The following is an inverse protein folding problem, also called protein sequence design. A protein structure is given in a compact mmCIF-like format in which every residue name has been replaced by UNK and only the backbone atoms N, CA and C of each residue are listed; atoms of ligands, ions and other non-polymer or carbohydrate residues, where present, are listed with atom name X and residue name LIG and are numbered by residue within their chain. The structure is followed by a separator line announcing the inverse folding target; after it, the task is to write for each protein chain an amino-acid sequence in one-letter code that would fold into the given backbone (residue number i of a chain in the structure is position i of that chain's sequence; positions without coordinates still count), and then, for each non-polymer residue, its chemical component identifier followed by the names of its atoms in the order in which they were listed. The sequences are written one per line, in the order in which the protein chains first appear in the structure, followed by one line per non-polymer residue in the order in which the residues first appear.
data_IF_073700671607
#
_entry.id   IF_073700671607
#
_cell.length_a   1.000
_cell.length_b   1.000
_cell.length_c   1.000
_cell.angle_alpha   90.00
_cell.angle_beta   90.00
_cell.angle_gamma   90.00
#
_symmetry.space_group_name_H-M   'P 1'
#
loop_
_entity.id
_entity.type
_entity.pdbx_description
1 polymer ?
#
# COMPACT_ATOMS: atom_id res chain seq x y z
N UNK A 1 -4.04 11.03 20.65
CA UNK A 1 -3.44 11.85 19.59
C UNK A 1 -2.36 11.15 18.85
N UNK A 2 -1.70 10.20 19.79
CA UNK A 2 -0.45 9.69 19.06
C UNK A 2 -0.26 8.85 18.20
N UNK A 3 -1.57 8.16 18.13
CA UNK A 3 -1.74 6.73 17.69
C UNK A 3 -2.17 7.71 15.81
N UNK A 4 -3.20 8.56 15.98
CA UNK A 4 -3.36 9.52 15.02
C UNK A 4 -2.30 9.60 13.98
N UNK A 5 -1.56 10.76 15.08
CA UNK A 5 -0.64 11.27 14.62
C UNK A 5 0.20 10.31 13.68
N UNK A 6 1.08 9.05 14.23
CA UNK A 6 1.62 8.00 13.71
C UNK A 6 0.83 7.55 12.77
N UNK A 7 -0.11 7.24 12.48
CA UNK A 7 -0.75 6.74 11.31
C UNK A 7 -0.91 7.30 10.00
N UNK A 8 -1.12 9.05 10.59
CA UNK A 8 -0.89 10.10 9.63
C UNK A 8 0.70 9.87 8.66
N UNK A 9 1.39 9.77 9.57
CA UNK A 9 2.96 10.22 9.37
C UNK A 9 3.54 9.16 8.54
N UNK A 10 2.92 7.60 9.29
CA UNK A 10 2.83 6.08 8.12
C UNK A 10 2.94 6.38 7.09
N UNK A 11 1.29 7.07 6.75
CA UNK A 11 0.87 6.78 5.38
C UNK A 11 1.25 7.69 4.19
N UNK A 12 2.33 8.97 4.85
CA UNK A 12 2.60 10.41 4.16
C UNK A 12 4.41 9.70 3.88
N UNK A 13 5.31 8.51 4.85
CA UNK A 13 6.17 8.45 5.30
C UNK A 13 6.41 7.51 3.88
N UNK A 14 5.38 6.12 3.99
CA UNK A 14 5.28 4.82 2.87
C UNK A 14 4.25 5.65 1.92
N UNK A 15 3.89 6.39 1.38
CA UNK A 15 3.35 6.87 -0.09
C UNK A 15 3.97 6.46 -1.19
N UNK A 16 3.93 5.22 -2.28
CA UNK A 16 4.24 5.14 -2.83
C UNK A 16 4.46 5.99 -4.13
N UNK A 17 5.63 6.13 -5.00
CA UNK A 17 6.16 7.40 -6.06
C UNK A 17 6.25 8.16 -5.79
N UNK A 18 6.01 9.31 -4.64
CA UNK A 18 5.95 10.31 -4.08
C UNK A 18 7.50 10.97 -4.37
N UNK A 19 8.93 10.28 -4.94
CA UNK A 19 9.91 11.37 -5.78
C UNK A 19 9.54 11.61 -6.73
N UNK A 20 10.78 12.30 -6.52
CA UNK A 20 11.05 12.82 -8.54
C UNK A 20 11.51 11.93 -9.10
N UNK A 21 12.32 10.80 -9.22
CA UNK A 21 12.57 9.61 -9.79
C UNK A 21 12.24 8.28 -9.93
N UNK A 22 12.24 8.33 -11.24
CA UNK A 22 10.61 7.15 -10.92
C UNK A 22 11.49 5.93 -11.53
N UNK A 23 11.75 4.68 -10.67
CA UNK A 23 12.61 3.27 -11.36
C UNK A 23 11.74 2.18 -11.69
N UNK A 24 11.94 1.31 -12.44
CA UNK A 24 11.37 0.23 -12.47
C UNK A 24 11.05 -0.66 -11.33
N UNK A 25 10.09 -1.07 -11.31
CA UNK A 25 9.87 -1.83 -10.06
C UNK A 25 10.95 -3.25 -9.93
N UNK A 26 11.48 -4.10 -11.12
CA UNK A 26 12.85 -4.94 -10.69
C UNK A 26 13.30 -4.53 -10.32
N UNK A 27 14.05 -2.80 -10.80
CA UNK A 27 15.68 -2.63 -10.19
C UNK A 27 15.38 -2.15 -8.81
N UNK A 28 14.09 -1.69 -8.88
CA UNK A 28 13.98 -1.70 -7.17
C UNK A 28 14.20 -2.37 -5.84
N UNK A 29 13.10 -3.82 -6.95
CA UNK A 29 13.33 -5.09 -5.87
C UNK A 29 14.69 -5.44 -5.92
N UNK A 30 15.66 -5.70 -7.23
CA UNK A 30 17.23 -5.88 -6.78
C UNK A 30 17.66 -5.20 -5.42
N UNK A 31 17.62 -3.93 -6.08
CA UNK A 31 18.75 -2.99 -4.64
C UNK A 31 18.11 -3.33 -3.52
N UNK A 32 16.72 -3.45 -3.29
CA UNK A 32 16.33 -4.14 -1.98
C UNK A 32 16.98 -4.95 -1.51
N UNK A 33 17.02 -6.13 -2.30
CA UNK A 33 17.44 -7.10 -1.81
C UNK A 33 19.07 -6.90 -1.63
N UNK A 34 19.64 -6.96 -2.70
CA UNK A 34 21.15 -6.43 -2.55
C UNK A 34 21.55 -5.66 -1.22
N UNK A 35 20.69 -4.37 -0.76
CA UNK A 35 21.02 -3.41 0.06
C UNK A 35 20.61 -4.49 1.29
N UNK A 36 19.29 -4.96 1.48
CA UNK A 36 19.14 -5.48 2.50
C UNK A 36 19.73 -6.74 3.86
N UNK A 37 20.40 -7.31 2.06
CA UNK A 37 22.11 -8.30 2.28
C UNK A 37 22.66 -7.75 2.96
N UNK A 38 23.46 -6.94 2.10
CA UNK A 38 24.77 -6.08 2.79
C UNK A 38 24.32 -5.01 4.05
N UNK A 39 23.23 -4.78 4.32
CA UNK A 39 23.08 -4.15 5.64
C UNK A 39 22.91 -5.22 7.22
N UNK A 40 22.54 -6.22 6.69
CA UNK A 40 22.23 -7.87 7.13
C UNK A 40 23.51 -8.23 8.13
N UNK A 41 24.33 -8.00 6.64
CA UNK A 41 25.85 -8.85 6.85
C UNK A 41 26.81 -8.03 7.39
N UNK A 42 26.73 -6.56 7.03
CA UNK A 42 27.82 -5.53 7.27
C UNK A 42 28.30 -5.23 9.22
N UNK A 43 29.72 -5.17 9.26
CA UNK A 43 30.06 -5.16 10.91
C UNK A 43 29.38 -3.91 11.69
N UNK A 44 29.19 -3.75 13.05
CA UNK A 44 28.40 -2.91 13.87
C UNK A 44 29.37 -1.21 13.39
N UNK A 45 30.54 -1.10 12.99
CA UNK A 45 31.37 -0.22 12.88
C UNK A 45 31.17 1.08 11.85
N UNK A 46 30.59 -0.03 10.30
CA UNK A 46 30.04 0.27 9.13
C UNK A 46 28.82 0.70 9.12
N UNK A 47 27.93 0.51 10.28
CA UNK A 47 26.57 0.50 9.68
C UNK A 47 26.09 2.41 10.03
N UNK A 48 26.61 3.42 11.15
CA UNK A 48 26.76 4.31 11.04
C UNK A 48 27.09 5.57 10.01
N UNK A 49 27.71 4.91 9.32
CA UNK A 49 28.23 5.73 7.46
C UNK A 49 26.73 4.82 6.52
N UNK A 50 26.47 3.91 6.65
CA UNK A 50 25.25 3.72 5.83
C UNK A 50 24.46 4.03 6.24
N UNK A 51 23.55 4.09 7.43
CA UNK A 51 22.43 5.67 7.62
C UNK A 51 22.73 6.96 7.32
N UNK A 52 24.27 6.97 7.82
CA UNK A 52 24.17 8.63 6.64
C UNK A 52 24.30 8.53 5.45
N UNK A 53 24.15 7.84 4.43
CA UNK A 53 24.29 7.60 3.38
C UNK A 53 22.59 7.58 3.08
N UNK A 54 22.06 5.93 3.49
CA UNK A 54 20.71 6.26 3.43
C UNK A 54 19.64 7.47 3.54
N UNK A 55 20.26 7.75 4.59
CA UNK A 55 19.62 9.37 5.16
C UNK A 55 19.75 10.57 4.10
N UNK A 56 21.00 10.87 3.37
CA UNK A 56 21.62 11.61 2.91
C UNK A 56 20.58 11.00 1.34
N UNK A 57 20.46 10.20 1.01
CA UNK A 57 19.66 9.67 -0.06
C UNK A 57 18.10 10.47 -0.20
N UNK A 58 17.34 9.37 0.93
CA UNK A 58 16.28 9.84 1.27
C UNK A 58 15.67 11.35 1.30
N UNK A 59 16.94 12.19 2.37
CA UNK A 59 17.00 13.74 2.00
C UNK A 59 16.99 14.35 0.43
N UNK A 60 17.91 14.01 -0.44
CA UNK A 60 17.80 13.96 -1.51
C UNK A 60 15.93 13.81 -2.33
N UNK A 61 15.65 12.74 -2.02
CA UNK A 61 14.68 12.39 -2.86
C UNK A 61 13.52 12.87 -2.05
N UNK A 62 13.24 13.62 -1.16
CA UNK A 62 11.84 13.48 -0.73
C UNK A 62 11.82 14.65 0.66
N UNK A 63 13.32 14.93 0.78
CA UNK A 63 13.15 15.95 1.37
C UNK A 63 13.85 15.91 3.41
N UNK A 64 14.29 16.39 3.96
CA UNK A 64 14.21 16.58 5.67
C UNK A 64 12.89 15.99 6.31
N UNK A 65 11.63 16.54 5.88
CA UNK A 65 10.62 17.09 6.31
C UNK A 65 10.41 15.23 6.75
N UNK A 66 10.47 13.91 5.93
CA UNK A 66 9.98 12.98 5.34
C UNK A 66 11.11 11.99 6.36
N UNK A 67 12.06 12.42 7.02
CA UNK A 67 13.26 11.69 7.25
C UNK A 67 12.88 12.30 8.99
N UNK A 68 12.55 12.85 9.54
CA UNK A 68 12.03 13.23 10.80
C UNK A 68 10.52 12.55 11.09
N UNK A 69 9.74 12.51 10.16
CA UNK A 69 8.83 11.70 10.01
C UNK A 69 8.95 9.97 10.22
N UNK A 70 10.05 10.19 9.62
CA UNK A 70 10.27 7.81 9.61
C UNK A 70 10.84 7.94 10.86
N UNK A 71 11.53 8.89 11.40
CA UNK A 71 12.56 8.32 12.64
C UNK A 71 11.42 8.62 13.78
N UNK A 72 9.97 9.61 14.08
CA UNK A 72 8.74 9.55 14.97
C UNK A 72 8.73 8.40 15.08
N UNK A 73 8.66 7.92 13.66
CA UNK A 73 7.43 6.32 13.44
C UNK A 73 8.37 5.02 13.85
N UNK A 74 9.47 5.22 13.66
CA UNK A 74 10.39 4.25 14.15
C UNK A 74 11.08 4.14 16.04
N UNK A 75 10.86 5.38 16.21
CA UNK A 75 11.40 5.83 17.94
C UNK A 75 10.85 4.84 18.56
N UNK A 76 9.48 4.74 18.90
CA UNK A 76 8.61 3.73 19.62
C UNK A 76 9.13 2.09 19.46
N UNK A 77 9.36 1.62 18.21
CA UNK A 77 9.08 0.37 17.72
C UNK A 77 10.69 0.07 18.85
N UNK A 78 11.71 0.71 17.91
CA UNK A 78 13.25 0.82 18.59
C UNK A 78 13.10 0.92 20.10
N UNK A 79 12.61 1.65 20.87
CA UNK A 79 12.65 1.96 22.01
C UNK A 79 12.00 0.45 22.67
N UNK A 80 10.97 -0.01 22.56
CA UNK A 80 10.24 -1.29 22.88
C UNK A 80 11.28 -2.38 22.84
N UNK A 81 12.07 -2.26 21.24
CA UNK A 81 13.52 -3.36 21.22
C UNK A 81 14.11 -2.94 22.27
N UNK A 82 15.09 -2.01 22.50
CA UNK A 82 15.86 -1.86 23.40
C UNK A 82 15.54 -2.21 24.92
N UNK A 83 13.98 -1.73 25.14
CA UNK A 83 13.58 -2.10 26.83
C UNK A 83 13.68 -3.56 27.04
N UNK A 84 12.90 -4.26 26.10
CA UNK A 84 12.69 -5.70 25.51
C UNK A 84 14.05 -6.44 25.93
N UNK A 85 15.35 -6.07 25.18
CA UNK A 85 16.82 -6.00 24.83
C UNK A 85 17.44 -6.25 26.20
N UNK A 86 17.24 -5.35 26.88
CA UNK A 86 17.67 -4.73 27.98
C UNK A 86 17.26 -5.72 29.08
N UNK A 87 16.28 -6.07 29.48
CA UNK A 87 15.69 -7.41 30.29
C UNK A 87 15.64 -8.43 29.90
N UNK A 88 16.15 -9.08 28.72
CA UNK A 88 16.90 -9.98 28.31
C UNK A 88 18.12 -10.02 28.27
N UNK A 89 19.08 -9.28 28.23
CA UNK A 89 20.83 -8.99 28.62
C UNK A 89 20.58 -9.20 30.19
N UNK A 90 19.76 -8.76 31.04
CA UNK A 90 19.68 -8.69 32.16
C UNK A 90 19.81 -9.99 32.77
N UNK A 91 18.90 -10.75 32.49
CA UNK A 91 18.43 -12.33 32.78
C UNK A 91 19.16 -13.28 31.92
N UNK A 92 20.39 -13.08 31.32
CA UNK A 92 21.29 -13.95 30.98
C UNK A 92 22.64 -13.29 31.67
N UNK A 93 22.65 -12.31 32.38
CA UNK A 93 23.53 -11.70 32.89
C UNK A 93 24.95 -11.26 32.35
N UNK A 94 24.72 -10.75 31.27
CA UNK A 94 25.58 -9.97 30.18
C UNK A 94 24.88 -8.78 29.90
N UNK A 95 25.12 -7.64 29.64
CA UNK A 95 24.85 -6.63 29.57
C UNK A 95 26.01 -6.46 28.35
N UNK A 96 25.67 -6.22 26.69
CA UNK A 96 25.95 -6.15 25.59
C UNK A 96 25.70 -4.88 25.46
N UNK A 97 25.56 -3.25 25.35
CA UNK A 97 24.95 -2.29 24.65
C UNK A 97 25.61 -2.43 22.81
N UNK A 98 26.81 -2.76 22.58
CA UNK A 98 27.15 -3.05 21.49
C UNK A 98 25.90 -3.73 20.00
N UNK A 99 25.57 -4.78 21.07
CA UNK A 99 24.68 -5.45 20.42
C UNK A 99 23.31 -4.68 20.21
N UNK A 100 22.82 -4.09 21.23
CA UNK A 100 21.95 -3.32 21.20
C UNK A 100 22.01 -2.39 19.98
N UNK A 101 22.83 -1.45 20.28
CA UNK A 101 23.17 -0.55 19.24
C UNK A 101 22.71 -0.66 18.02
N UNK A 102 23.70 -1.90 17.52
CA UNK A 102 24.19 -2.35 16.24
C UNK A 102 22.54 -3.18 15.90
N UNK A 103 21.77 -3.87 16.72
CA UNK A 103 20.51 -3.99 16.17
C UNK A 103 19.48 -3.14 15.97
N UNK A 104 19.61 -1.98 16.32
CA UNK A 104 18.46 -0.66 16.53
C UNK A 104 19.17 0.07 15.14
N UNK A 105 20.54 0.15 15.05
CA UNK A 105 21.19 0.76 13.87
C UNK A 105 20.38 -0.21 12.10
N UNK A 106 20.64 -1.07 12.48
CA UNK A 106 20.46 -2.17 11.78
C UNK A 106 18.50 -2.35 11.29
N UNK A 107 17.87 -2.13 12.10
CA UNK A 107 16.56 -1.53 12.19
C UNK A 107 16.40 -0.41 11.84
N UNK A 108 17.00 0.82 11.93
CA UNK A 108 16.50 1.90 11.37
C UNK A 108 16.91 1.84 9.82
N UNK A 109 18.27 1.24 9.72
CA UNK A 109 18.50 1.06 8.18
C UNK A 109 17.59 0.62 7.37
N UNK A 110 16.93 -0.77 7.80
CA UNK A 110 15.74 -1.55 7.00
C UNK A 110 14.79 -0.57 6.79
N UNK A 111 14.70 0.47 7.51
CA UNK A 111 13.50 0.52 7.77
C UNK A 111 13.65 1.95 5.99
N UNK A 112 14.53 2.63 6.43
CA UNK A 112 14.79 3.75 5.70
C UNK A 112 15.10 3.21 4.63
N UNK A 113 15.97 2.03 3.97
CA UNK A 113 16.39 1.38 2.70
C UNK A 113 14.39 1.22 2.01
N UNK A 114 13.35 0.76 2.86
CA UNK A 114 11.97 0.31 2.60
C UNK A 114 11.69 1.20 1.89
N UNK A 115 11.56 2.76 2.68
CA UNK A 115 10.84 3.73 2.40
C UNK A 115 11.21 4.41 1.23
N UNK A 116 13.31 4.33 1.06
CA UNK A 116 13.80 5.00 -0.25
C UNK A 116 12.59 4.07 -1.39
N UNK A 117 12.59 2.67 -0.89
CA UNK A 117 12.27 1.93 -1.90
C UNK A 117 10.87 2.10 -2.09
N UNK A 118 10.01 2.01 -1.60
CA UNK A 118 8.44 2.56 -1.68
C UNK A 118 8.96 4.77 -2.64
N UNK A 119 8.96 5.13 -2.16
CA UNK A 119 9.29 6.31 -2.95
C UNK A 119 9.56 6.21 -4.22
N UNK A 120 10.44 5.90 -4.57
CA UNK A 120 10.80 5.82 -6.09
C UNK A 120 10.03 4.61 -7.02
N UNK A 121 9.58 3.65 -6.48
CA UNK A 121 8.46 2.85 -7.44
C UNK A 121 7.03 2.99 -7.79
N UNK A 122 6.94 3.41 -8.96
CA UNK A 122 5.60 3.53 -9.64
C UNK A 122 4.55 2.56 -9.53
N UNK A 123 3.47 3.45 -8.84
CA UNK A 123 2.86 2.32 -8.83
C UNK A 123 1.90 1.65 -9.59
N UNK A 124 1.82 2.11 -11.05
CA UNK A 124 1.24 1.56 -12.12
C UNK A 124 2.32 0.59 -12.77
N UNK A 125 3.18 0.69 -12.17
CA UNK A 125 4.30 -0.52 -12.86
C UNK A 125 4.17 -1.86 -11.45
N UNK A 126 4.13 -1.42 -10.44
CA UNK A 126 3.51 -2.72 -9.39
C UNK A 126 2.28 -3.10 -10.05
N UNK A 127 1.08 -2.94 -10.11
CA UNK A 127 0.20 -2.85 -10.71
C UNK A 127 0.43 -4.16 -12.19
N UNK A 128 1.00 -3.55 -13.05
CA UNK A 128 1.39 -3.95 -14.46
C UNK A 128 1.85 -4.86 -13.89
N UNK A 129 3.18 -5.53 -12.28
CA UNK A 129 3.81 -6.97 -12.39
C UNK A 129 2.90 -7.45 -11.25
N UNK A 130 1.78 -6.69 -10.75
CA UNK A 130 1.30 -8.03 -9.95
C UNK A 130 -0.04 -8.87 -10.88
N UNK A 131 -0.79 -8.35 -12.23
CA UNK A 131 -1.35 -8.37 -12.94
C UNK A 131 -0.92 -9.57 -13.98
N UNK A 132 0.77 -9.77 -14.35
CA UNK A 132 0.96 -10.58 -14.56
C UNK A 132 1.02 -12.16 -14.32
N UNK A 133 0.69 -11.84 -12.84
CA UNK A 133 1.00 -12.95 -11.76
C UNK A 133 -0.61 -13.34 -11.38
N UNK A 134 -1.71 -12.57 -11.11
CA UNK A 134 -3.13 -12.52 -10.76
C UNK A 134 -3.48 -11.65 -11.64
N UNK A 135 -4.56 -11.41 -11.73
CA UNK A 135 -4.99 -10.11 -12.79
C UNK A 135 -6.01 -9.40 -11.53
N UNK A 136 -6.68 -10.90 -10.86
CA UNK A 136 -7.32 -10.15 -9.67
C UNK A 136 -7.05 -9.38 -8.70
N UNK A 137 -5.80 -10.13 -8.11
CA UNK A 137 -5.02 -9.94 -7.21
C UNK A 137 -4.36 -8.12 -7.80
N UNK A 138 -3.93 -7.84 -8.68
CA UNK A 138 -4.07 -6.62 -9.39
C UNK A 138 -5.27 -5.48 -9.22
N UNK A 139 -6.04 -6.23 -9.34
CA UNK A 139 -7.25 -5.37 -9.69
C UNK A 139 -7.60 -4.35 -8.49
N UNK A 140 -7.61 -5.91 -7.20
CA UNK A 140 -7.73 -5.66 -5.84
C UNK A 140 -6.83 -4.80 -4.86
N UNK A 141 -6.21 -4.16 -5.60
CA UNK A 141 -4.63 -3.51 -5.23
C UNK A 141 -5.00 -2.15 -5.42
N UNK A 142 -5.52 -2.31 -6.67
CA UNK A 142 -5.46 -0.75 -7.31
C UNK A 142 -6.30 -0.48 -7.02
N UNK A 143 -7.67 -1.02 -6.82
CA UNK A 143 -9.07 -0.96 -5.71
C UNK A 143 -8.84 -0.45 -4.17
N UNK A 144 -8.26 -1.21 -4.04
CA UNK A 144 -7.60 -0.53 -2.31
C UNK A 144 -6.80 0.66 -2.27
N UNK A 145 -5.84 0.68 -2.74
CA UNK A 145 -5.45 1.78 -2.71
C UNK A 145 -5.84 2.91 -3.43
N UNK A 146 -6.50 3.02 -4.47
CA UNK A 146 -7.59 4.37 -4.72
C UNK A 146 -8.85 4.25 -3.72
N UNK A 147 -9.17 3.21 -2.98
CA UNK A 147 -10.08 3.31 -1.80
C UNK A 147 -9.13 4.36 -0.81
N UNK A 148 -8.03 4.01 -0.61
CA UNK A 148 -7.26 3.95 0.47
C UNK A 148 -6.76 5.68 0.67
N UNK A 149 -6.72 6.40 -0.56
CA UNK A 149 -5.96 7.55 -1.43
C UNK A 149 -7.76 8.50 -1.24
N UNK A 150 -8.09 8.28 -1.74
CA UNK A 150 -10.09 8.80 -1.57
C UNK A 150 -10.18 8.85 0.03
N UNK A 151 -10.34 7.91 0.90
CA UNK A 151 -10.69 7.83 2.18
C UNK A 151 -9.60 8.37 3.17
N UNK A 152 -8.42 8.78 3.05
CA UNK A 152 -7.77 9.54 3.29
C UNK A 152 -7.65 11.03 3.18
N UNK A 153 -8.07 11.42 2.04
CA UNK A 153 -8.69 13.13 1.70
C UNK A 153 -10.15 13.43 2.26
N UNK A 154 -11.18 12.31 2.37
CA UNK A 154 -12.02 12.24 3.23
C UNK A 154 -11.90 12.38 4.49
N UNK A 155 -11.23 11.45 5.13
CA UNK A 155 -10.79 12.12 6.49
C UNK A 155 -10.16 13.24 6.87
N UNK A 156 -9.27 13.76 6.43
CA UNK A 156 -8.95 15.01 6.52
C UNK A 156 -9.88 16.28 6.15
N UNK A 157 -10.59 16.04 5.22
CA UNK A 157 -12.22 16.61 5.42
C UNK A 157 -13.33 16.39 6.02
N UNK A 158 -13.51 15.61 7.02
CA UNK A 158 -14.30 15.11 8.22
C UNK A 158 -13.72 15.80 9.26
N UNK A 159 -12.33 15.39 9.08
CA UNK A 159 -11.71 16.19 10.37
C UNK A 159 -11.72 17.46 10.57
N UNK A 160 -11.40 18.66 9.39
CA UNK A 160 -11.82 19.96 9.48
C UNK A 160 -13.32 20.44 9.61
N UNK A 161 -14.13 20.09 9.16
CA UNK A 161 -15.82 20.19 9.64
C UNK A 161 -16.30 19.45 11.12
N UNK A 162 -15.37 18.92 11.73
CA UNK A 162 -16.19 18.16 12.93
C UNK A 162 -15.12 18.83 13.85
N UNK A 163 -13.82 19.20 13.92
CA UNK A 163 -13.41 19.98 14.57
C UNK A 163 -13.92 21.23 15.03
N UNK A 164 -14.42 22.19 13.70
CA UNK A 164 -14.82 23.28 14.35
C UNK A 164 -16.17 23.69 14.88
N UNK A 165 -17.22 21.76 14.99
CA UNK A 165 -18.46 21.94 15.38
C UNK A 165 -18.47 21.07 16.64
N UNK A 166 -17.23 20.08 16.96
CA UNK A 166 -17.63 18.92 17.80
C UNK A 166 -16.48 19.49 19.20
N UNK A 167 -15.23 19.74 18.59
CA UNK A 167 -13.95 19.81 19.39
C UNK A 167 -13.98 21.04 19.70
N UNK A 168 -14.69 21.77 20.05
CA UNK A 168 -15.26 23.31 20.87
C UNK A 168 -16.23 22.62 21.80
N UNK A 169 -17.33 21.81 21.80
CA UNK A 169 -18.01 21.61 22.77
C UNK A 169 -17.64 20.07 23.39
N UNK A 170 -16.62 19.74 22.91
CA UNK A 170 -16.67 18.60 24.09
C UNK A 170 -14.96 18.62 24.42
N UNK A 171 -15.05 18.97 25.82
CA UNK A 171 -13.83 18.80 26.72
C UNK A 171 -13.76 17.70 27.39
N UNK A 172 -12.25 17.49 27.63
CA UNK A 172 -12.33 15.90 28.40
C UNK A 172 -11.64 14.78 27.33
N UNK A 173 -11.13 13.60 28.49
CA UNK A 173 -10.82 12.48 27.45
C UNK A 173 -12.01 11.88 26.83
N UNK A 174 -13.41 11.51 27.80
CA UNK A 174 -14.17 11.36 27.35
C UNK A 174 -15.36 12.09 26.08
N UNK A 175 -14.77 13.25 25.94
CA UNK A 175 -15.23 13.75 24.33
C UNK A 175 -14.67 13.54 23.60
N UNK A 176 -12.59 13.50 23.47
CA UNK A 176 -11.79 12.96 22.77
C UNK A 176 -12.83 11.44 22.21
N UNK A 177 -12.79 10.48 22.92
CA UNK A 177 -13.13 9.10 22.59
C UNK A 177 -14.73 9.47 21.75
N UNK A 178 -15.39 9.97 22.31
CA UNK A 178 -17.12 10.14 21.55
C UNK A 178 -16.58 10.86 19.77
N UNK A 179 -15.82 11.75 19.84
CA UNK A 179 -15.13 12.96 18.46
C UNK A 179 -14.47 11.66 17.67
N UNK A 180 -13.18 10.58 18.12
CA UNK A 180 -12.80 9.52 17.05
C UNK A 180 -13.88 8.34 16.98
N UNK A 181 -14.92 7.99 17.75
CA UNK A 181 -15.79 7.08 17.40
C UNK A 181 -16.84 7.33 16.53
N UNK A 182 -17.45 9.23 15.99
CA UNK A 182 -18.08 9.33 15.51
C UNK A 182 -17.38 9.44 13.67
N UNK A 183 -16.14 9.95 14.21
CA UNK A 183 -15.61 10.28 12.63
C UNK A 183 -14.93 9.24 12.30
N UNK A 184 -14.61 7.87 12.78
CA UNK A 184 -14.60 6.44 12.54
C UNK A 184 -15.90 5.92 11.99
N UNK A 185 -17.33 5.97 12.43
CA UNK A 185 -18.39 5.78 12.00
C UNK A 185 -18.80 6.38 10.42
N UNK A 186 -18.75 7.66 10.81
CA UNK A 186 -18.58 8.70 9.74
C UNK A 186 -17.81 8.42 8.09
N UNK A 187 -16.30 7.58 8.44
CA UNK A 187 -15.35 7.47 7.49
C UNK A 187 -15.62 5.92 6.99
N UNK A 188 -16.86 5.44 8.08
CA UNK A 188 -16.56 3.82 7.40
C UNK A 188 -18.23 3.59 6.57
N UNK A 189 -19.13 4.70 7.09
CA UNK A 189 -20.13 4.86 6.22
C UNK A 189 -20.16 5.71 4.52
N UNK A 190 -18.83 6.66 4.89
CA UNK A 190 -18.22 6.93 3.56
C UNK A 190 -17.44 5.57 2.59
N UNK A 191 -16.87 5.31 2.99
CA UNK A 191 -15.88 4.00 2.96
C UNK A 191 -17.06 2.93 2.25
N UNK A 192 -18.32 2.71 3.03
CA UNK A 192 -19.07 1.79 2.30
C UNK A 192 -19.73 2.31 1.13
N UNK A 193 -20.54 3.48 1.27
CA UNK A 193 -20.64 4.09 0.06
C UNK A 193 -19.69 4.20 -1.04
N UNK A 194 -18.78 5.07 -1.17
CA UNK A 194 -17.88 4.97 -1.78
C UNK A 194 -17.51 3.47 -2.68
N UNK A 195 -17.37 2.34 -1.68
CA UNK A 195 -17.15 1.25 -2.87
C UNK A 195 -18.73 1.09 -3.24
N UNK A 196 -19.24 0.90 -2.87
CA UNK A 196 -20.71 0.63 -3.42
C UNK A 196 -20.66 0.92 -4.84
N UNK A 197 -20.79 2.70 -4.84
CA UNK A 197 -20.38 3.45 -5.99
C UNK A 197 -19.50 2.72 -6.77
N UNK A 198 -18.55 2.75 -6.65
CA UNK A 198 -17.11 1.79 -7.52
C UNK A 198 -17.61 0.28 -7.90
N UNK A 199 -18.31 -0.43 -7.26
CA UNK A 199 -18.95 -1.73 -7.69
C UNK A 199 -20.03 -1.38 -8.21
N UNK A 200 -20.71 -0.63 -8.63
CA UNK A 200 -22.17 -0.77 -9.26
C UNK A 200 -21.14 0.26 -11.08
N UNK A 201 -20.38 0.92 -10.63
CA UNK A 201 -19.60 1.76 -11.84
C UNK A 201 -19.25 0.71 -12.50
N UNK A 202 -18.33 0.06 -12.03
CA UNK A 202 -17.82 -1.23 -12.74
C UNK A 202 -18.73 -2.70 -12.73
N UNK A 203 -19.76 -2.58 -12.65
CA UNK A 203 -20.99 -3.46 -12.77
C UNK A 203 -21.17 -3.20 -14.45
N UNK A 204 -21.71 -1.89 -14.09
CA UNK A 204 -22.07 -0.96 -15.34
C UNK A 204 -21.43 -0.99 -16.63
N UNK A 205 -20.28 -0.71 -16.39
CA UNK A 205 -18.98 -0.15 -17.47
C UNK A 205 -18.22 -1.64 -17.89
N UNK A 206 -18.23 -2.68 -16.95
CA UNK A 206 -17.69 -4.30 -17.47
C UNK A 206 -18.10 -5.33 -17.26
N UNK A 207 -19.51 -5.42 -17.74
CA UNK A 207 -20.64 -6.35 -17.47
C UNK A 207 -19.79 -8.01 -18.87
N UNK A 208 -18.44 -7.85 -19.13
CA UNK A 208 -18.19 -8.39 -20.69
C UNK A 208 -16.94 -9.24 -20.04
N UNK A 209 -16.23 -9.21 -19.12
CA UNK A 209 -14.98 -9.91 -18.80
C UNK A 209 -15.29 -11.21 -18.04
N UNK A 210 -16.91 -11.21 -17.78
CA UNK A 210 -16.97 -12.64 -16.82
C UNK A 210 -18.20 -13.07 -17.83
N UNK A 211 -18.89 -12.28 -18.61
CA UNK A 211 -19.66 -13.19 -19.98
C UNK A 211 -18.72 -14.26 -20.73
N UNK A 212 -17.26 -13.86 -21.17
CA UNK A 212 -16.33 -14.08 -22.22
C UNK A 212 -16.05 -15.38 -21.77
N UNK A 213 -15.91 -15.33 -20.33
CA UNK A 213 -14.69 -15.97 -19.39
C UNK A 213 -15.34 -17.72 -19.63
N UNK A 214 -17.24 -17.25 -19.47
CA UNK A 214 -17.91 -18.52 -19.20
C UNK A 214 -18.33 -19.54 -20.72
N UNK A 215 -17.86 -18.31 -21.51
CA UNK A 215 -18.31 -18.67 -22.97
C UNK A 215 -16.63 -19.63 -23.65
N UNK A 216 -15.47 -18.89 -22.71
CA UNK A 216 -14.31 -19.69 -23.21
C UNK A 216 -14.38 -21.06 -22.42
N UNK A 217 -14.51 -21.31 -21.58
CA UNK A 217 -15.20 -22.64 -20.42
C UNK A 217 -15.98 -23.54 -20.99
N UNK A 218 -16.82 -23.02 -21.58
CA UNK A 218 -18.08 -23.85 -22.35
C UNK A 218 -17.74 -24.39 -23.82
N UNK A 219 -16.19 -24.27 -24.38
CA UNK A 219 -15.60 -24.66 -25.64
C UNK A 219 -15.43 -26.00 -25.70
N UNK A 220 -15.54 -26.50 -24.44
CA UNK A 220 -14.67 -28.16 -24.57
C UNK A 220 -16.03 -29.40 -23.65
N UNK A 221 -17.15 -29.02 -24.14
CA UNK A 221 -17.48 -30.42 -24.32
C UNK A 221 -17.81 -31.01 -25.53
N UNK A 222 -17.05 -32.12 -25.88
CA UNK A 222 -17.39 -32.70 -27.24
C UNK A 222 -18.85 -33.32 -27.28
N UNK A 223 -19.63 -32.52 -28.28
CA UNK A 223 -20.85 -32.98 -29.17
C UNK A 223 -20.84 -34.07 -30.10
N UNK A 224 -21.20 -35.24 -29.70
CA UNK A 224 -21.58 -36.55 -30.31
C UNK A 224 -21.92 -36.16 -31.72
N UNK A 225 -21.27 -36.93 -32.66
CA UNK A 225 -21.96 -36.64 -34.12
C UNK A 225 -23.08 -37.44 -34.66
N UNK A 226 -23.22 -36.98 -35.76
CA UNK A 226 -23.88 -37.63 -36.96
C UNK A 226 -25.71 -36.83 -37.14
N UNK A 227 -25.68 -36.26 -38.14
CA UNK A 227 -25.70 -37.00 -39.89
C UNK A 227 -25.91 -35.72 -40.23
N UNK A 228 -25.24 -35.19 -41.40
CA UNK A 228 -24.94 -35.85 -43.09
C UNK A 228 -26.94 -35.77 -43.57
N UNK A 229 -26.61 -34.71 -44.53
CA UNK A 229 -27.21 -35.02 -45.54
C UNK A 229 -28.25 -33.70 -46.38
N UNK A 230 -28.92 -32.89 -46.72
CA UNK A 230 -29.49 -32.48 -47.97
C UNK A 230 -29.77 -31.30 -48.10
N UNK A 231 -29.02 -30.20 -49.14
CA UNK A 231 -29.43 -30.01 -50.65
C UNK A 231 -30.66 -29.79 -50.78
N UNK A 232 -30.38 -28.07 -51.63
CA UNK A 232 -31.27 -27.36 -52.01
C UNK A 232 -32.33 -26.37 -51.65
N UNK A 233 -32.62 -25.08 -52.27
CA UNK A 233 -32.36 -24.82 -53.50
C UNK A 233 -32.67 -22.95 -53.60
N UNK A 234 -31.82 -22.45 -54.31
CA UNK A 234 -31.41 -20.48 -54.25
C UNK A 234 -32.59 -20.09 -54.61
N UNK A 235 -33.22 -19.00 -54.49
CA UNK A 235 -33.32 -17.57 -54.69
C UNK A 235 -32.80 -16.75 -54.39
N UNK A 236 -32.21 -15.62 -54.38
CA UNK A 236 -32.41 -14.18 -55.64
C UNK A 236 -33.40 -13.69 -54.74
N UNK A 237 -33.39 -12.37 -54.70
CA UNK A 237 -32.94 -11.12 -55.09
C UNK A 237 -32.94 -9.93 -53.60
N UNK A 238 -31.93 -9.40 -53.06
CA UNK A 238 -31.69 -8.03 -53.76
C UNK A 238 -33.00 -6.98 -53.74
N UNK A 239 -32.24 -6.12 -52.56
CA UNK A 239 -33.24 -4.66 -52.45
C UNK A 239 -32.60 -3.42 -51.33
N UNK A 240 -31.58 -2.58 -51.53
CA UNK A 240 -30.76 -1.93 -51.10
C UNK A 240 -32.14 -0.38 -51.05
N UNK A 241 -31.76 0.41 -50.27
CA UNK A 241 -32.11 1.82 -50.11
C UNK A 241 -33.86 2.20 -50.30
N UNK A 242 -34.11 2.62 -49.50
CA UNK A 242 -34.18 3.90 -48.64
C UNK A 242 -34.41 4.16 -47.41
#
# INVERSE_FOLDING_TARGET
MVLKFLLLRTAEAFTPGSSRLKLSFSKTLVAVILGSTVILLQPAILLPYTLIILAFILIALRGCRVLLDIITVVTPFTLVYVVSGLIVQHAVGAIDPVILAAGSARMLSMTLLSAIAASVIRVSELVKQVSRISPLLAVSIALTLKLAYTLSISLVKLQEVYSVNMLQTLKGTRGRLLYTKTLARALTHIGILTLLQVTEALYTRYPVITVKREESAGRNLPSPGSRIGSSGIASRAGFRSL
#
